data_IF_204708858455
#
_entry.id   IF_204708858455
#
_cell.length_a   1.000
_cell.length_b   1.000
_cell.length_c   1.000
_cell.angle_alpha   90.00
_cell.angle_beta   90.00
_cell.angle_gamma   90.00
#
_symmetry.space_group_name_H-M   'P 1'
#
loop_
_entity.id
_entity.type
_entity.pdbx_description
1 polymer ?
#
# COMPACT_ATOMS: atom_id res chain seq x y z
N UNK A 1 28.80 10.92 11.46
CA UNK A 1 27.80 9.31 11.22
C UNK A 1 27.00 9.97 10.18
N UNK A 2 25.62 10.94 10.12
CA UNK A 2 24.66 11.17 9.98
C UNK A 2 25.38 12.19 8.70
N UNK A 3 26.81 12.58 8.76
CA UNK A 3 26.86 13.65 6.98
C UNK A 3 27.46 12.21 6.60
N UNK A 4 27.74 11.43 7.08
CA UNK A 4 28.60 10.62 5.77
C UNK A 4 26.98 9.57 5.21
N UNK A 5 26.36 9.44 5.33
CA UNK A 5 24.90 9.11 5.28
C UNK A 5 24.30 9.65 4.17
N UNK A 6 24.14 11.12 4.31
CA UNK A 6 23.75 12.29 3.75
C UNK A 6 24.17 12.25 2.67
N UNK A 7 25.89 12.30 2.25
CA UNK A 7 26.51 12.15 1.49
C UNK A 7 26.74 11.56 0.64
N UNK A 8 26.86 10.11 0.41
CA UNK A 8 26.22 8.82 0.09
C UNK A 8 25.17 9.20 -0.66
N UNK A 9 24.13 9.69 0.48
CA UNK A 9 22.58 9.47 -0.57
C UNK A 9 22.65 10.87 -1.73
N UNK A 10 23.56 11.96 -1.31
CA UNK A 10 23.32 12.73 -2.46
C UNK A 10 24.13 12.51 -3.50
N UNK A 11 25.46 11.90 -3.19
CA UNK A 11 26.27 11.15 -4.45
C UNK A 11 25.94 10.12 -5.58
N UNK A 12 25.19 9.17 -4.49
CA UNK A 12 24.47 8.50 -5.18
C UNK A 12 23.25 8.32 -5.93
N UNK A 13 22.21 9.22 -5.08
CA UNK A 13 20.98 9.34 -5.95
C UNK A 13 20.11 10.56 -7.08
N UNK A 14 21.28 11.62 -5.48
CA UNK A 14 20.60 13.31 -5.92
C UNK A 14 21.30 13.61 -6.85
N UNK A 15 22.82 13.86 -6.66
CA UNK A 15 23.55 14.70 -7.78
C UNK A 15 23.04 14.15 -9.12
N UNK A 16 23.18 13.77 -9.60
CA UNK A 16 22.78 12.97 -11.22
C UNK A 16 21.22 13.19 -11.62
N UNK A 17 20.72 13.85 -11.96
CA UNK A 17 19.21 14.43 -12.85
C UNK A 17 18.45 13.13 -13.55
N UNK A 18 18.93 12.14 -14.21
CA UNK A 18 18.76 11.00 -14.93
C UNK A 18 18.74 9.91 -13.53
N UNK A 19 19.49 9.96 -13.02
CA UNK A 19 19.46 9.11 -11.42
C UNK A 19 18.08 9.43 -10.71
N UNK A 20 18.28 10.75 -10.35
CA UNK A 20 17.46 11.25 -9.44
C UNK A 20 16.01 11.32 -9.73
N UNK A 21 15.77 11.47 -11.16
CA UNK A 21 14.12 10.67 -11.49
C UNK A 21 14.13 9.74 -11.60
N UNK A 22 14.63 8.99 -12.13
CA UNK A 22 14.64 7.33 -11.79
C UNK A 22 14.24 7.14 -10.59
N UNK A 23 15.19 7.34 -9.44
CA UNK A 23 14.79 7.02 -8.14
C UNK A 23 13.80 7.37 -7.41
N UNK A 24 12.93 8.74 -8.15
CA UNK A 24 11.58 9.02 -8.05
C UNK A 24 10.77 8.16 -8.19
N UNK A 25 10.57 7.99 -9.34
CA UNK A 25 9.41 7.26 -10.14
C UNK A 25 9.78 5.74 -9.32
N UNK A 26 10.54 5.20 -9.75
CA UNK A 26 10.49 3.77 -8.71
C UNK A 26 10.47 3.93 -7.39
N UNK A 27 10.84 4.63 -7.00
CA UNK A 27 10.52 4.63 -5.42
C UNK A 27 9.13 5.22 -5.26
N UNK A 28 8.39 5.99 -6.12
CA UNK A 28 6.96 6.10 -6.09
C UNK A 28 6.09 4.84 -6.45
N UNK A 29 6.10 4.48 -7.35
CA UNK A 29 5.36 3.24 -7.88
C UNK A 29 5.55 2.09 -6.30
N UNK A 30 7.07 1.81 -6.28
CA UNK A 30 7.26 0.91 -4.82
C UNK A 30 6.62 1.34 -3.81
N UNK A 31 6.61 2.42 -3.59
CA UNK A 31 5.96 3.01 -2.11
C UNK A 31 4.29 2.63 -2.45
N UNK A 32 3.69 3.01 -3.53
CA UNK A 32 2.17 3.24 -3.66
C UNK A 32 2.17 1.59 -3.65
N UNK A 33 2.30 0.71 -3.62
CA UNK A 33 1.93 -1.03 -3.97
C UNK A 33 2.38 -1.13 -2.39
N UNK A 34 3.09 -0.56 -1.51
CA UNK A 34 3.70 -0.90 0.07
C UNK A 34 2.43 -0.17 0.49
N UNK A 35 2.31 1.14 0.38
CA UNK A 35 1.41 1.76 0.91
C UNK A 35 -0.25 1.20 1.16
N UNK A 36 -0.66 1.59 -0.63
CA UNK A 36 -2.30 0.99 -0.61
C UNK A 36 -2.09 -0.36 0.52
N UNK A 37 -1.69 -1.63 0.21
CA UNK A 37 -1.35 -3.25 0.67
C UNK A 37 -1.40 -2.82 1.82
N UNK A 38 -0.35 -1.80 2.62
CA UNK A 38 -0.38 -2.13 4.13
C UNK A 38 -1.44 -1.02 5.14
N UNK A 39 -1.99 -0.03 3.92
CA UNK A 39 -3.08 0.67 4.72
C UNK A 39 -4.43 -0.20 4.67
N UNK A 40 -4.76 -0.93 3.56
CA UNK A 40 -5.49 -1.49 3.56
C UNK A 40 -5.80 -2.60 4.62
N UNK A 41 -4.69 -3.44 4.98
CA UNK A 41 -4.68 -4.15 6.07
C UNK A 41 -5.22 -3.55 7.23
N UNK A 42 -4.37 -2.41 8.00
CA UNK A 42 -4.71 -1.77 8.58
C UNK A 42 -6.24 -1.19 9.04
N UNK A 43 -7.13 -1.11 7.82
CA UNK A 43 -8.31 -0.76 8.03
C UNK A 43 -9.00 -1.25 8.32
N UNK A 44 -8.67 -3.00 7.20
CA UNK A 44 -9.28 -4.26 7.21
C UNK A 44 -9.28 -4.74 9.31
N UNK A 45 -7.86 -4.55 9.26
CA UNK A 45 -7.98 -5.15 10.85
C UNK A 45 -8.78 -4.48 11.97
N UNK A 46 -8.80 -2.78 11.54
CA UNK A 46 -9.58 -2.29 12.60
C UNK A 46 -11.45 -2.26 12.37
N UNK A 47 -11.85 -2.50 11.00
CA UNK A 47 -13.22 -2.99 10.62
C UNK A 47 -13.57 -4.26 10.63
N UNK A 48 -12.50 -5.04 11.10
CA UNK A 48 -13.14 -6.29 11.27
C UNK A 48 -14.07 -6.85 11.33
N UNK A 49 -15.45 -7.33 10.68
CA UNK A 49 -16.53 -8.17 10.90
C UNK A 49 -18.13 -7.08 10.96
N UNK A 50 -16.94 -5.85 10.23
CA UNK A 50 -18.56 -4.22 9.86
C UNK A 50 -18.26 -4.22 8.31
N UNK A 51 -16.84 -5.01 7.69
CA UNK A 51 -16.63 -4.47 6.51
C UNK A 51 -17.93 -5.38 5.34
N UNK A 52 -18.53 -4.76 4.38
CA UNK A 52 -19.23 -6.07 3.41
C UNK A 52 -18.75 -7.43 2.80
N UNK A 53 -17.37 -7.39 2.91
CA UNK A 53 -16.74 -8.44 2.49
C UNK A 53 -16.42 -9.42 3.28
N UNK A 54 -16.99 -8.98 5.18
CA UNK A 54 -16.66 -10.31 6.28
C UNK A 54 -18.21 -10.70 6.34
N UNK A 55 -19.44 -9.62 5.93
CA UNK A 55 -20.84 -9.98 6.14
C UNK A 55 -21.59 -10.49 4.95
N UNK A 56 -21.24 -10.20 3.59
CA UNK A 56 -21.57 -10.84 2.07
C UNK A 56 -22.34 -12.25 2.34
N UNK A 57 -21.41 -13.00 2.77
CA UNK A 57 -21.68 -14.29 2.47
C UNK A 57 -23.29 -14.81 3.30
N UNK A 58 -24.17 -13.91 4.65
CA UNK A 58 -24.74 -13.55 5.36
C UNK A 58 -26.15 -13.60 3.85
N UNK A 59 -25.77 -12.35 3.49
CA UNK A 59 -26.95 -12.13 2.47
C UNK A 59 -27.23 -13.21 1.43
N UNK A 60 -26.43 -13.28 0.33
CA UNK A 60 -26.19 -14.21 -0.58
C UNK A 60 -26.93 -15.53 0.04
N UNK A 61 -26.36 -16.26 1.42
CA UNK A 61 -27.49 -17.68 1.43
C UNK A 61 -28.88 -17.29 1.78
N UNK A 62 -29.29 -16.00 2.27
CA UNK A 62 -30.11 -15.70 2.58
C UNK A 62 -31.09 -15.63 1.17
N UNK A 63 -30.61 -14.80 -0.25
CA UNK A 63 -31.27 -14.85 -1.41
C UNK A 63 -31.48 -15.99 -1.98
N UNK A 64 -30.57 -17.22 -1.75
CA UNK A 64 -30.87 -18.37 -2.36
C UNK A 64 -31.55 -19.38 -1.46
N UNK A 65 -32.06 -19.33 -0.58
CA UNK A 65 -32.99 -19.56 0.69
C UNK A 65 -34.07 -18.91 0.27
N UNK A 66 -34.36 -17.61 -0.15
CA UNK A 66 -36.05 -16.91 -0.26
C UNK A 66 -36.24 -16.74 -1.76
N UNK A 67 -35.13 -17.59 -3.01
CA UNK A 67 -35.53 -18.01 -4.29
C UNK A 67 -36.49 -19.54 -4.00
N UNK A 68 -35.81 -20.60 -3.29
CA UNK A 68 -36.39 -21.51 -3.34
C UNK A 68 -37.91 -22.16 -2.61
#
# INVERSE_FOLDING_TARGET
>A
MAGAIASAIYQGLIRRNAVYLSAIFTSAFAFEIAFDSTSNRVWDAMNRGRQWKDIKQQYLVKEEEDDE
#
